data_IF_890923614802
#
_entry.id   IF_890923614802
#
_cell.length_a   1.000
_cell.length_b   1.000
_cell.length_c   1.000
_cell.angle_alpha   90.00
_cell.angle_beta   90.00
_cell.angle_gamma   90.00
#
_symmetry.space_group_name_H-M   'P 1'
#
loop_
_entity.id
_entity.type
_entity.pdbx_description
1 polymer ?
#
# COMPACT_ATOMS: atom_id res chain seq x y z
N UNK A 1 17.10 -18.44 -12.45
CA UNK A 1 15.90 -18.55 -11.29
C UNK A 1 16.74 -17.98 -9.91
N UNK A 2 16.75 -16.84 -9.36
CA UNK A 2 17.20 -16.81 -8.29
C UNK A 2 16.26 -17.17 -6.85
N UNK A 3 16.97 -18.35 -6.56
CA UNK A 3 16.16 -19.06 -5.48
C UNK A 3 16.81 -18.20 -4.09
N UNK A 4 16.14 -16.89 -3.64
CA UNK A 4 16.11 -16.19 -2.83
C UNK A 4 15.62 -16.78 -1.58
N UNK A 5 16.25 -17.59 -0.61
CA UNK A 5 15.93 -18.05 1.04
C UNK A 5 15.30 -17.33 1.58
N UNK A 6 13.51 -17.41 1.45
CA UNK A 6 12.76 -16.61 1.45
C UNK A 6 12.63 -16.63 3.32
N UNK A 7 12.70 -15.41 4.30
CA UNK A 7 12.73 -15.54 5.63
C UNK A 7 11.25 -15.94 5.64
N UNK A 8 11.15 -16.73 6.80
CA UNK A 8 9.96 -16.68 7.69
C UNK A 8 9.26 -15.58 8.20
N UNK A 9 7.58 -15.12 8.22
CA UNK A 9 7.48 -14.47 8.27
C UNK A 9 7.88 -13.78 10.64
N UNK A 10 8.17 -14.92 10.65
CA UNK A 10 8.56 -15.13 12.65
C UNK A 10 9.83 -14.21 12.62
N UNK A 11 11.19 -14.18 11.41
CA UNK A 11 12.11 -14.05 11.20
C UNK A 11 11.88 -12.83 10.61
N UNK A 12 11.23 -12.07 9.64
CA UNK A 12 10.72 -10.71 9.69
C UNK A 12 10.30 -9.80 10.80
N UNK A 13 9.79 -10.15 11.52
CA UNK A 13 8.84 -9.64 12.83
C UNK A 13 10.27 -8.67 13.42
N UNK A 14 10.45 -10.24 14.28
CA UNK A 14 11.67 -10.45 15.33
C UNK A 14 12.93 -8.98 14.39
N UNK A 15 13.07 -9.18 13.25
CA UNK A 15 14.05 -8.15 12.76
C UNK A 15 13.34 -6.90 12.75
N UNK A 16 11.95 -6.21 12.32
CA UNK A 16 11.30 -5.39 12.42
C UNK A 16 11.74 -4.65 14.12
N UNK A 17 11.30 -5.12 15.59
CA UNK A 17 11.10 -4.87 16.36
C UNK A 17 12.66 -4.69 16.64
N UNK A 18 13.57 -4.92 16.51
CA UNK A 18 14.98 -4.18 17.18
C UNK A 18 15.40 -2.98 15.81
N UNK A 19 14.70 -2.72 14.96
CA UNK A 19 15.33 -0.93 13.92
C UNK A 19 14.18 -0.60 14.11
N UNK A 20 13.64 0.44 15.30
CA UNK A 20 13.36 1.92 15.77
C UNK A 20 13.25 2.94 14.77
N UNK A 21 12.51 3.45 14.24
CA UNK A 21 12.75 4.79 13.51
C UNK A 21 12.76 4.12 11.83
N UNK A 22 13.06 3.08 11.26
CA UNK A 22 13.63 3.39 9.64
C UNK A 22 12.02 3.05 8.78
N UNK A 23 11.94 3.82 8.17
CA UNK A 23 10.53 3.87 7.04
C UNK A 23 10.50 2.05 6.57
N UNK A 24 9.37 1.52 6.39
CA UNK A 24 8.66 0.70 6.33
C UNK A 24 9.33 -0.30 5.19
N UNK A 25 9.23 0.73 4.26
CA UNK A 25 10.21 0.16 2.64
C UNK A 25 11.73 0.37 2.53
N UNK A 26 12.25 1.23 3.32
CA UNK A 26 13.93 0.90 3.26
C UNK A 26 14.49 -0.03 4.00
N UNK A 27 13.67 -0.20 5.07
CA UNK A 27 13.48 -1.88 6.39
C UNK A 27 13.90 -3.05 5.37
N UNK A 28 12.39 -3.30 4.38
CA UNK A 28 12.22 -3.77 3.56
C UNK A 28 13.42 -4.16 2.08
N UNK A 29 13.59 -2.85 2.15
CA UNK A 29 15.06 -3.39 1.22
C UNK A 29 16.30 -3.85 1.73
N UNK A 30 16.60 -3.20 3.05
CA UNK A 30 17.65 -3.92 3.66
C UNK A 30 17.13 -4.97 4.05
N UNK A 31 16.35 -6.19 4.04
CA UNK A 31 16.13 -7.26 4.38
C UNK A 31 15.78 -8.11 3.16
N UNK A 32 16.38 -7.42 2.13
CA UNK A 32 16.00 -7.46 0.38
C UNK A 32 14.57 -8.37 0.06
N UNK A 33 13.53 -7.94 0.93
CA UNK A 33 12.02 -8.39 0.87
C UNK A 33 11.37 -7.16 -0.03
N UNK A 34 10.23 -7.49 -0.43
CA UNK A 34 9.08 -6.70 -0.79
C UNK A 34 8.64 -6.23 0.68
N UNK A 35 7.92 -4.47 0.50
CA UNK A 35 7.03 -3.98 1.29
C UNK A 35 5.73 -4.79 1.96
N UNK A 36 5.44 -5.61 0.72
CA UNK A 36 4.57 -6.16 0.54
C UNK A 36 4.73 -7.92 1.70
N UNK A 37 5.92 -8.17 1.30
CA UNK A 37 6.15 -9.38 2.20
C UNK A 37 6.25 -8.80 3.65
N UNK A 38 6.56 -7.51 3.83
CA UNK A 38 6.49 -6.96 5.40
C UNK A 38 5.68 -6.70 6.02
N UNK A 39 4.42 -6.07 5.10
CA UNK A 39 3.14 -5.93 5.87
C UNK A 39 2.13 -7.18 6.28
N UNK A 40 2.60 -8.54 4.82
CA UNK A 40 1.81 -9.80 5.35
C UNK A 40 2.85 -10.38 6.26
N UNK A 41 3.93 -10.08 6.63
CA UNK A 41 4.32 -10.80 7.56
C UNK A 41 3.59 -10.54 8.91
N UNK A 42 2.76 -9.15 8.99
CA UNK A 42 2.18 -8.54 10.21
C UNK A 42 0.79 -9.25 10.11
N UNK A 43 0.27 -10.19 8.89
CA UNK A 43 -0.76 -10.52 9.13
C UNK A 43 -1.85 -11.17 10.68
N UNK A 44 -2.53 -10.90 10.97
CA UNK A 44 -2.82 -11.29 12.22
C UNK A 44 -2.07 -11.14 13.76
N UNK A 45 -1.27 -9.80 13.66
CA UNK A 45 -0.33 -9.14 14.54
C UNK A 45 -0.76 -7.74 14.07
N UNK A 46 -1.68 -6.82 13.98
CA UNK A 46 -2.13 -5.68 13.65
C UNK A 46 -2.33 -5.59 12.18
N UNK A 47 -1.70 -6.29 11.38
CA UNK A 47 -2.30 -6.08 9.89
C UNK A 47 -2.94 -7.40 9.54
N UNK A 48 -3.95 -6.44 8.63
CA UNK A 48 -5.01 -7.70 8.05
C UNK A 48 -5.08 -7.42 6.43
N UNK A 49 -5.48 -9.21 5.99
CA UNK A 49 -5.58 -9.03 4.47
C UNK A 49 -6.43 -8.70 3.93
N UNK A 50 -6.78 -8.09 2.95
CA UNK A 50 -8.03 -7.49 2.16
C UNK A 50 -7.78 -7.83 0.76
N UNK A 51 -9.17 -7.98 0.26
CA UNK A 51 -9.20 -8.38 -1.01
C UNK A 51 -8.56 -6.65 -1.55
N UNK A 52 -7.82 -6.82 -2.83
CA UNK A 52 -7.24 -5.69 -3.94
C UNK A 52 -8.65 -5.17 -4.88
N UNK A 53 -9.48 -5.00 -4.11
CA UNK A 53 -10.64 -4.82 -5.04
C UNK A 53 -10.51 -3.06 -5.04
N UNK A 54 -9.40 -2.34 -5.77
CA UNK A 54 -9.03 -0.73 -5.30
C UNK A 54 -10.53 -0.03 -6.16
N UNK A 55 -11.14 -0.61 -7.16
CA UNK A 55 -12.60 0.17 -7.56
C UNK A 55 -13.35 0.70 -6.38
N UNK A 56 -13.62 -0.34 -5.85
CA UNK A 56 -14.30 -0.50 -4.81
C UNK A 56 -13.47 0.12 -3.37
N UNK A 57 -12.14 0.49 -2.83
CA UNK A 57 -11.61 1.18 -2.43
C UNK A 57 -11.98 2.46 -2.50
N UNK A 58 -11.48 2.82 -3.71
CA UNK A 58 -11.74 4.56 -4.51
C UNK A 58 -13.21 5.08 -3.80
N UNK A 59 -14.23 4.44 -4.43
CA UNK A 59 -15.54 4.45 -4.01
C UNK A 59 -16.09 4.42 -2.47
N UNK A 60 -15.19 3.36 -2.40
CA UNK A 60 -15.83 3.43 -0.53
C UNK A 60 -15.03 4.40 0.43
N UNK A 61 -13.77 5.22 -0.22
CA UNK A 61 -13.32 6.44 0.67
C UNK A 61 -13.86 7.56 0.60
N UNK A 62 -14.79 7.51 -0.24
CA UNK A 62 -15.88 9.28 -0.63
C UNK A 62 -16.48 8.72 1.27
N UNK A 63 -16.71 8.32 1.72
CA UNK A 63 -18.10 8.07 2.57
C UNK A 63 -16.95 7.92 4.05
N UNK A 64 -15.56 7.79 4.04
CA UNK A 64 -14.59 8.04 4.99
C UNK A 64 -14.41 9.47 5.27
N UNK A 65 -14.74 10.22 4.33
CA UNK A 65 -14.17 11.27 4.65
C UNK A 65 -12.95 12.09 4.20
N UNK A 66 -12.60 12.79 4.94
CA UNK A 66 -11.24 13.58 4.87
C UNK A 66 -9.84 12.43 5.09
N UNK A 67 -9.08 12.22 4.01
CA UNK A 67 -7.80 11.46 4.46
C UNK A 67 -6.73 11.63 4.00
N UNK A 68 -5.30 11.24 4.55
CA UNK A 68 -4.23 11.73 4.04
C UNK A 68 -3.54 10.50 3.02
N UNK A 69 -3.36 10.80 1.39
CA UNK A 69 -3.13 9.93 0.40
C UNK A 69 -1.34 9.87 0.62
N UNK A 70 -1.26 9.00 0.26
CA UNK A 70 0.48 8.81 -0.18
C UNK A 70 1.07 7.94 -1.15
N UNK A 71 1.13 8.86 -2.34
CA UNK A 71 1.71 8.15 -3.76
C UNK A 71 3.48 8.03 -3.81
N UNK A 72 4.00 7.14 -4.16
CA UNK A 72 5.64 7.24 -4.01
C UNK A 72 6.10 6.86 -4.80
N UNK A 73 7.71 6.61 -5.59
CA UNK A 73 8.50 6.22 -6.14
C UNK A 73 9.59 6.04 -5.03
N UNK A 74 10.85 5.67 -6.09
CA UNK A 74 12.13 6.01 -5.47
C UNK A 74 12.82 7.45 -5.31
N UNK A 75 12.09 8.28 -5.91
CA UNK A 75 12.68 9.56 -5.73
C UNK A 75 11.60 10.76 -5.00
N UNK A 76 10.37 9.94 -5.25
CA UNK A 76 9.64 11.21 -4.74
C UNK A 76 8.37 10.60 -3.68
N UNK A 77 8.14 11.39 -2.59
CA UNK A 77 6.69 11.28 -1.75
C UNK A 77 5.53 12.25 -2.53
N UNK A 78 4.88 11.91 -2.90
CA UNK A 78 3.46 13.12 -3.33
C UNK A 78 2.47 12.35 -1.74
N UNK A 79 2.37 13.37 -1.08
CA UNK A 79 1.22 13.60 -0.01
C UNK A 79 0.28 14.22 -0.17
N UNK A 80 -0.86 14.02 0.09
CA UNK A 80 -2.13 14.80 -0.27
C UNK A 80 -2.98 14.29 1.08
N UNK A 81 -3.83 15.51 1.28
CA UNK A 81 -4.57 15.57 2.20
C UNK A 81 -6.35 15.81 1.21
N UNK A 82 -7.48 15.07 1.63
CA UNK A 82 -8.73 15.38 0.92
C UNK A 82 -9.75 14.41 0.66
N UNK A 83 -10.57 14.84 0.07
CA UNK A 83 -12.05 13.65 0.05
C UNK A 83 -11.89 12.92 -1.06
N UNK A 84 -12.02 11.57 -1.38
CA UNK A 84 -12.29 10.49 -2.46
C UNK A 84 -13.15 11.11 -3.34
N UNK A 85 -13.96 11.84 -3.48
CA UNK A 85 -14.94 12.38 -4.27
C UNK A 85 -14.67 12.18 -6.13
N UNK A 86 -15.34 12.23 -6.91
CA UNK A 86 -15.71 12.34 -8.34
C UNK A 86 -15.42 11.04 -9.13
N UNK A 87 -14.88 9.68 -8.39
CA UNK A 87 -14.29 8.50 -8.78
C UNK A 87 -15.09 7.99 -9.47
N UNK A 88 -14.02 7.85 -11.01
CA UNK A 88 -14.67 6.97 -12.45
C UNK A 88 -14.30 5.65 -11.87
N UNK A 89 -14.55 4.48 -12.21
CA UNK A 89 -13.99 3.04 -12.35
C UNK A 89 -14.08 2.97 -13.71
N UNK A 90 -12.98 1.90 -13.80
CA UNK A 90 -12.98 1.11 -15.34
C UNK A 90 -12.15 -0.22 -14.79
N UNK A 91 -11.84 -1.20 -15.42
CA UNK A 91 -11.39 -2.52 -15.54
C UNK A 91 -10.02 -2.00 -16.09
N UNK A 92 -9.18 -1.46 -16.76
CA UNK A 92 -7.94 -1.42 -17.10
C UNK A 92 -7.62 0.08 -16.57
N UNK A 93 -8.55 0.86 -16.47
CA UNK A 93 -7.80 2.39 -15.79
C UNK A 93 -9.47 2.76 -14.86
N UNK A 94 -8.93 3.45 -13.70
CA UNK A 94 -9.51 4.23 -12.87
C UNK A 94 -9.18 5.54 -12.76
N UNK A 95 -10.02 6.56 -12.23
CA UNK A 95 -9.58 8.47 -12.32
C UNK A 95 -9.85 8.54 -10.82
N UNK A 96 -9.53 9.69 -10.20
CA UNK A 96 -10.29 10.57 -8.87
C UNK A 96 -9.83 11.78 -10.16
N UNK A 97 -11.24 12.64 -9.69
CA UNK A 97 -11.41 14.28 -10.26
C UNK A 97 -11.79 15.06 -9.73
N UNK A 98 -11.27 15.16 -8.21
CA UNK A 98 -11.69 15.99 -7.42
C UNK A 98 -10.69 17.24 -6.83
N UNK A 99 -11.24 18.31 -6.28
CA UNK A 99 -10.45 19.64 -6.33
C UNK A 99 -8.97 19.12 -5.65
N UNK A 100 -8.82 18.02 -4.67
CA UNK A 100 -7.65 17.58 -3.73
C UNK A 100 -7.05 16.23 -4.24
N UNK A 101 -7.94 15.75 -5.21
CA UNK A 101 -6.96 14.77 -5.67
C UNK A 101 -7.33 14.57 -6.97
N UNK A 102 -6.29 14.29 -7.91
CA UNK A 102 -5.62 13.76 -9.39
C UNK A 102 -5.29 12.73 -9.20
N UNK A 103 -5.96 11.54 -9.58
CA UNK A 103 -5.13 10.61 -9.72
C UNK A 103 -5.65 9.39 -10.85
N UNK A 104 -4.51 9.12 -11.62
CA UNK A 104 -4.46 7.67 -12.60
C UNK A 104 -4.10 6.70 -11.61
N UNK A 105 -5.25 5.32 -11.47
CA UNK A 105 -5.19 4.51 -11.06
C UNK A 105 -5.05 3.20 -12.37
N UNK A 106 -4.03 2.18 -12.32
CA UNK A 106 -4.10 0.92 -13.09
C UNK A 106 -4.85 -0.36 -12.30
N UNK A 107 -6.27 -0.59 -12.31
CA UNK A 107 -6.45 -1.32 -10.98
C UNK A 107 -6.07 -3.03 -11.55
N UNK A 108 -5.28 -3.43 -12.79
CA UNK A 108 -4.87 -4.30 -12.95
C UNK A 108 -3.66 -4.50 -11.80
N UNK A 109 -2.73 -3.55 -11.65
CA UNK A 109 -1.26 -3.64 -11.12
C UNK A 109 -1.44 -3.66 -9.41
N UNK A 110 -2.74 -3.75 -8.86
CA UNK A 110 -2.99 -3.51 -7.50
C UNK A 110 -3.50 -5.10 -7.19
N UNK A 111 -2.56 -5.81 -6.91
CA UNK A 111 -2.32 -7.13 -6.31
C UNK A 111 -2.22 -7.63 -5.48
N UNK A 112 -2.39 -6.65 -4.35
CA UNK A 112 -2.23 -7.03 -2.69
C UNK A 112 -2.85 -5.62 -2.28
N UNK A 113 -3.61 -5.72 -0.82
CA UNK A 113 -4.27 -4.93 -0.20
C UNK A 113 -3.76 -5.39 1.29
N UNK A 114 -3.56 -4.25 1.97
CA UNK A 114 -3.64 -4.35 3.60
C UNK A 114 -4.27 -3.75 4.44
N UNK A 115 -5.10 -3.59 5.85
CA UNK A 115 -5.36 -2.68 6.33
C UNK A 115 -4.78 -3.56 7.93
#
# INVERSE_FOLDING_TARGET
>A
MDQRKKRSPNEIRRAWEVCPNIPARDFAAQLAISEAELVAAHCGFGAARIDPRVNHVLTGLEFVGEVTALTRNQGAVHEKIGVFNRVITGNNHAMVLGDEFDLRVFPQAWRYGFA
#
